data_IF_523363804788
#
_entry.id   IF_523363804788
#
_cell.length_a   1.000
_cell.length_b   1.000
_cell.length_c   1.000
_cell.angle_alpha   90.00
_cell.angle_beta   90.00
_cell.angle_gamma   90.00
#
_symmetry.space_group_name_H-M   'P 1'
#
loop_
_entity.id
_entity.type
_entity.pdbx_description
1 polymer ?
#
# COMPACT_ATOMS: atom_id res chain seq x y z
N UNK A 1 14.53 -1.33 -31.21
CA UNK A 1 15.12 -0.16 -29.80
C UNK A 1 14.90 -1.17 -28.67
N UNK A 2 16.20 -1.43 -27.80
CA UNK A 2 16.27 -2.56 -26.55
C UNK A 2 14.36 -3.13 -25.88
N UNK A 3 13.74 -4.34 -26.31
CA UNK A 3 12.54 -4.46 -25.82
C UNK A 3 13.27 -5.45 -24.74
N UNK A 4 13.82 -5.38 -23.99
CA UNK A 4 14.72 -6.01 -22.66
C UNK A 4 14.34 -5.07 -21.73
N UNK A 5 13.51 -5.12 -21.35
CA UNK A 5 13.45 -3.94 -19.69
C UNK A 5 13.97 -4.97 -18.53
N UNK A 6 14.77 -5.77 -18.39
CA UNK A 6 14.99 -6.59 -17.50
C UNK A 6 16.51 -6.31 -16.86
N UNK A 7 16.33 -5.75 -15.25
CA UNK A 7 17.25 -4.80 -14.65
C UNK A 7 18.30 -6.11 -13.90
N UNK A 8 17.57 -7.37 -13.72
CA UNK A 8 18.10 -8.29 -13.03
C UNK A 8 18.29 -9.28 -13.73
N UNK A 9 19.21 -9.97 -13.94
CA UNK A 9 19.31 -12.02 -14.34
C UNK A 9 19.96 -12.69 -13.79
N UNK A 10 19.04 -13.50 -12.82
CA UNK A 10 20.05 -14.40 -11.96
C UNK A 10 20.72 -15.30 -12.59
N UNK A 11 21.84 -16.00 -12.06
CA UNK A 11 22.67 -16.91 -12.60
C UNK A 11 22.01 -18.40 -12.62
N UNK A 12 20.43 -18.26 -12.26
CA UNK A 12 19.47 -19.66 -12.61
C UNK A 12 18.93 -19.39 -14.20
N UNK A 13 18.95 -17.85 -14.53
CA UNK A 13 18.21 -18.10 -15.55
C UNK A 13 16.58 -17.25 -14.83
N UNK A 14 16.25 -16.64 -14.06
CA UNK A 14 15.65 -16.25 -13.39
C UNK A 14 16.05 -14.56 -14.01
N UNK A 15 14.56 -13.89 -14.61
CA UNK A 15 14.74 -12.37 -14.91
C UNK A 15 13.37 -11.75 -13.82
N UNK A 16 14.15 -10.57 -13.29
CA UNK A 16 13.06 -9.32 -12.88
C UNK A 16 13.25 -8.21 -13.90
N UNK A 17 11.85 -8.07 -14.18
CA UNK A 17 11.24 -6.53 -14.45
C UNK A 17 11.61 -5.77 -14.06
N UNK A 18 11.73 -4.37 -14.96
CA UNK A 18 11.74 -2.82 -13.95
C UNK A 18 10.26 -2.66 -13.65
N UNK A 19 9.69 -2.98 -13.64
CA UNK A 19 7.76 -3.17 -13.12
C UNK A 19 7.80 -3.88 -11.45
N UNK A 20 8.82 -5.55 -11.63
CA UNK A 20 8.71 -6.02 -10.40
C UNK A 20 9.43 -5.21 -9.44
N UNK A 21 10.63 -4.89 -9.69
CA UNK A 21 11.55 -3.23 -8.89
C UNK A 21 10.83 -2.68 -7.80
N UNK A 22 10.28 -2.00 -9.50
CA UNK A 22 9.57 -0.74 -8.62
C UNK A 22 8.46 -1.21 -7.95
N UNK A 23 7.50 -2.49 -8.22
CA UNK A 23 6.81 -2.35 -7.41
C UNK A 23 7.17 -3.02 -5.48
N UNK A 24 8.20 -3.37 -5.44
CA UNK A 24 9.05 -3.63 -4.50
C UNK A 24 9.49 -2.60 -3.37
N UNK A 25 10.05 -1.51 -4.83
CA UNK A 25 10.15 -0.21 -3.61
C UNK A 25 8.87 0.49 -3.13
N UNK A 26 8.25 0.18 -3.83
CA UNK A 26 6.48 1.05 -3.43
C UNK A 26 6.55 0.05 -2.19
N UNK A 27 6.36 -1.38 -2.28
CA UNK A 27 5.92 -2.26 -1.10
C UNK A 27 7.55 -1.55 0.32
N UNK A 28 8.64 -1.51 -0.01
CA UNK A 28 9.43 -1.41 1.32
C UNK A 28 8.97 0.65 1.68
N UNK A 29 8.60 1.60 0.97
CA UNK A 29 8.20 2.43 1.27
C UNK A 29 6.90 2.60 2.22
N UNK A 30 6.43 2.05 1.51
CA UNK A 30 4.74 1.61 2.34
C UNK A 30 4.82 1.14 3.80
N UNK A 31 5.78 -0.03 3.84
CA UNK A 31 6.00 -0.74 4.93
C UNK A 31 6.70 -0.16 6.11
N UNK A 32 7.40 0.74 5.39
CA UNK A 32 8.28 2.40 6.53
C UNK A 32 7.56 2.97 6.70
N UNK A 33 6.56 4.17 6.23
CA UNK A 33 5.93 4.60 6.64
C UNK A 33 4.39 4.09 7.57
N UNK A 34 3.82 2.94 7.23
CA UNK A 34 3.35 2.06 8.52
C UNK A 34 3.74 2.09 9.82
N UNK A 35 5.17 1.42 9.34
CA UNK A 35 6.06 1.08 10.96
C UNK A 35 6.12 2.62 11.47
N UNK A 36 6.55 3.96 10.57
CA UNK A 36 6.77 4.96 11.46
C UNK A 36 5.67 5.83 11.65
N UNK A 37 4.47 5.18 11.56
CA UNK A 37 2.99 5.65 12.05
C UNK A 37 2.24 5.14 13.18
N UNK A 38 2.75 3.74 12.63
CA UNK A 38 1.96 2.87 14.20
C UNK A 38 2.84 2.44 15.28
N UNK A 39 4.19 2.95 15.42
CA UNK A 39 5.35 2.79 16.31
C UNK A 39 4.97 3.58 17.31
N UNK A 40 4.45 4.65 17.26
CA UNK A 40 3.89 5.12 18.08
C UNK A 40 2.39 5.96 18.61
N UNK A 41 1.62 4.93 18.40
CA UNK A 41 0.48 5.22 18.46
C UNK A 41 -0.29 4.88 19.96
N UNK A 42 -0.56 6.00 20.51
CA UNK A 42 -1.47 6.21 21.89
C UNK A 42 -2.93 5.56 21.91
N UNK A 43 -3.22 4.84 22.94
CA UNK A 43 -4.70 4.43 23.14
C UNK A 43 -5.69 5.48 23.35
N UNK A 44 -5.25 7.31 23.51
CA UNK A 44 -6.00 8.20 23.50
C UNK A 44 -4.87 9.56 22.21
N UNK A 45 -5.81 9.99 21.41
CA UNK A 45 -4.99 10.62 20.27
C UNK A 45 -4.79 11.63 20.94
N UNK A 46 -2.95 11.63 21.24
CA UNK A 46 -2.24 13.14 21.75
C UNK A 46 -2.09 13.85 20.56
N UNK A 47 -1.64 13.58 19.58
CA UNK A 47 -0.91 14.72 18.73
C UNK A 47 -2.25 14.79 17.27
N UNK A 48 -1.84 15.84 16.88
CA UNK A 48 -2.72 16.04 15.49
C UNK A 48 -2.31 15.11 14.58
N UNK A 49 -1.59 14.39 14.56
CA UNK A 49 -0.72 13.47 13.66
C UNK A 49 -1.56 12.03 13.48
N UNK A 50 -1.67 11.54 14.98
CA UNK A 50 -2.64 10.63 15.61
C UNK A 50 -4.10 10.31 14.72
N UNK A 51 -4.76 11.67 15.39
CA UNK A 51 -5.94 12.16 14.67
C UNK A 51 -6.19 12.04 13.27
N UNK A 52 -5.51 12.73 12.63
CA UNK A 52 -5.28 12.49 11.24
C UNK A 52 -5.16 11.14 10.42
N UNK A 53 -4.80 10.26 11.21
CA UNK A 53 -4.66 9.14 11.02
C UNK A 53 -5.45 8.07 10.96
N UNK A 54 -6.10 8.17 12.37
CA UNK A 54 -7.17 7.61 12.65
C UNK A 54 -8.62 8.16 11.65
N UNK A 55 -8.82 9.43 11.17
CA UNK A 55 -10.19 9.48 10.48
C UNK A 55 -8.90 9.04 9.01
N UNK A 56 -8.24 9.27 8.21
CA UNK A 56 -8.03 8.39 7.44
C UNK A 56 -8.11 6.81 7.53
N UNK A 57 -7.76 5.97 8.25
CA UNK A 57 -8.34 4.87 8.51
C UNK A 57 -9.73 5.04 8.90
N UNK A 58 -10.33 5.69 9.40
CA UNK A 58 -11.54 5.29 10.01
C UNK A 58 -12.58 5.93 8.63
N UNK A 59 -11.87 6.16 7.94
CA UNK A 59 -12.49 6.44 6.55
C UNK A 59 -12.47 5.42 5.14
N UNK A 60 -11.24 5.09 5.23
CA UNK A 60 -10.78 3.75 4.72
C UNK A 60 -12.22 2.34 5.40
N UNK A 61 -12.06 2.26 6.57
CA UNK A 61 -13.03 1.20 7.11
C UNK A 61 -14.53 1.81 6.73
N UNK A 62 -15.06 2.77 6.70
CA UNK A 62 -16.26 3.18 6.07
C UNK A 62 -16.31 3.01 4.61
N UNK A 63 -15.67 3.14 4.03
CA UNK A 63 -15.38 2.96 2.46
C UNK A 63 -15.36 1.52 2.11
N UNK A 64 -14.60 0.67 3.35
CA UNK A 64 -14.51 -0.98 2.86
C UNK A 64 -15.94 -1.53 3.38
N UNK A 65 -16.66 -0.87 4.39
CA UNK A 65 -18.02 -1.18 4.93
C UNK A 65 -19.07 -1.05 4.02
N UNK A 66 -18.90 0.38 3.18
CA UNK A 66 -20.07 0.99 2.50
C UNK A 66 -19.98 -0.24 1.16
N UNK A 67 -19.00 -0.73 0.75
CA UNK A 67 -18.87 -1.35 -0.18
C UNK A 67 -18.68 -3.39 -0.17
N UNK A 68 -18.37 -3.82 0.59
CA UNK A 68 -18.45 -4.96 1.00
C UNK A 68 -19.75 -5.66 1.85
N UNK A 69 -20.30 -4.47 2.90
CA UNK A 69 -21.76 -4.86 3.60
C UNK A 69 -21.20 -4.98 4.77
N UNK A 70 -21.70 -4.64 5.96
CA UNK A 70 -21.59 -4.73 7.28
C UNK A 70 -21.32 -6.68 8.11
N UNK A 71 -22.05 -7.37 7.30
CA UNK A 71 -22.05 -8.76 7.45
C UNK A 71 -20.22 -9.20 7.28
N UNK A 72 -19.29 -8.77 6.73
CA UNK A 72 -18.30 -9.58 5.89
C UNK A 72 -17.49 -9.06 7.26
N UNK A 73 -17.51 -7.77 8.19
CA UNK A 73 -16.59 -7.58 9.07
C UNK A 73 -17.06 -8.64 10.28
N UNK A 74 -17.85 -9.25 10.28
CA UNK A 74 -18.64 -10.47 11.15
C UNK A 74 -18.28 -12.18 10.78
N UNK A 75 -18.10 -12.16 9.40
CA UNK A 75 -17.82 -13.20 8.72
C UNK A 75 -16.53 -13.73 9.19
N UNK A 76 -15.75 -12.71 8.05
CA UNK A 76 -14.37 -12.86 8.21
C UNK A 76 -13.89 -11.20 8.22
N UNK A 77 -13.33 -11.42 9.85
CA UNK A 77 -12.66 -10.23 10.52
C UNK A 77 -10.96 -9.89 9.95
N UNK A 78 -10.47 -11.01 9.33
CA UNK A 78 -9.53 -10.78 8.73
C UNK A 78 -9.00 -10.05 7.14
N UNK A 79 -10.38 -10.26 6.66
CA UNK A 79 -10.88 -9.46 5.20
C UNK A 79 -10.30 -7.82 5.36
N UNK A 80 -10.81 -7.62 6.27
CA UNK A 80 -10.52 -5.77 6.65
C UNK A 80 -9.25 -5.46 6.68
N UNK A 81 -8.36 -5.93 7.25
CA UNK A 81 -7.07 -5.62 7.18
C UNK A 81 -6.19 -5.79 5.72
N UNK A 82 -6.87 -7.30 5.15
CA UNK A 82 -5.75 -7.31 3.79
C UNK A 82 -6.56 -6.28 2.84
N UNK A 83 -7.82 -5.99 2.87
CA UNK A 83 -8.71 -4.98 1.42
C UNK A 83 -7.89 -3.76 1.99
N UNK A 84 -7.72 -3.58 3.43
CA UNK A 84 -7.14 -2.19 3.90
C UNK A 84 -5.62 -2.16 3.36
N UNK A 85 -5.20 -2.93 3.48
CA UNK A 85 -3.41 -2.97 3.10
C UNK A 85 -3.41 -2.83 1.43
N UNK A 86 -4.28 -3.47 0.73
CA UNK A 86 -4.31 -3.25 -0.85
C UNK A 86 -4.51 -2.18 -0.99
N UNK A 87 -6.22 -1.56 -1.11
CA UNK A 87 -6.78 -0.31 -1.27
C UNK A 87 -5.28 0.63 -0.80
N UNK A 88 -5.14 0.70 0.11
CA UNK A 88 -3.15 1.23 0.18
C UNK A 88 -2.35 1.27 -0.77
N UNK A 89 -1.95 0.14 -0.83
CA UNK A 89 -1.22 -0.56 -1.97
C UNK A 89 -1.72 -0.13 -3.12
N UNK A 90 -2.48 0.21 -3.75
CA UNK A 90 -3.42 0.94 -4.83
C UNK A 90 -3.09 2.40 -4.79
N UNK A 91 -3.62 3.13 -3.83
CA UNK A 91 -3.61 4.64 -3.97
C UNK A 91 -2.04 5.19 -4.26
N UNK A 92 -1.39 4.53 -3.42
CA UNK A 92 0.31 4.50 -3.38
C UNK A 92 0.87 4.36 -4.60
N UNK A 93 0.51 3.50 -5.15
CA UNK A 93 0.86 2.79 -6.51
C UNK A 93 0.23 3.69 -7.35
N UNK A 94 -0.47 4.18 -7.35
CA UNK A 94 -1.71 5.15 -8.63
C UNK A 94 -0.81 6.61 -8.56
N UNK A 95 -0.77 7.10 -7.13
CA UNK A 95 -0.31 8.39 -6.71
C UNK A 95 1.02 8.27 -6.95
N UNK A 96 1.97 7.61 -7.19
CA UNK A 96 3.47 7.71 -7.61
C UNK A 96 4.14 7.23 -8.93
N UNK A 97 3.06 7.14 -9.59
CA UNK A 97 2.73 6.87 -11.04
C UNK A 97 2.34 8.08 -11.33
N UNK A 98 1.45 9.40 -10.77
CA UNK A 98 1.13 10.06 -11.05
C UNK A 98 1.90 11.52 -10.82
N UNK A 99 3.00 11.37 -9.80
CA UNK A 99 3.67 12.07 -9.36
C UNK A 99 5.04 12.24 -9.86
N UNK A 100 5.38 11.65 -11.18
CA UNK A 100 5.72 11.30 -12.32
C UNK A 100 7.46 10.17 -11.69
N UNK A 101 6.86 9.27 -11.22
CA UNK A 101 7.44 7.90 -11.18
C UNK A 101 6.75 6.91 -12.44
N UNK A 102 5.82 7.69 -13.39
CA UNK A 102 6.17 7.04 -15.21
C UNK A 102 7.21 6.95 -15.22
N UNK A 103 7.86 5.81 -15.43
CA UNK A 103 8.77 5.47 -16.47
C UNK A 103 7.88 5.32 -17.55
N UNK A 104 8.65 6.70 -18.34
CA UNK A 104 8.08 6.86 -20.16
C UNK A 104 9.11 6.05 -20.42
N UNK A 105 8.80 4.75 -20.60
CA UNK A 105 8.74 3.70 -21.57
C UNK A 105 7.62 3.84 -22.13
#
# INVERSE_FOLDING_TARGET
MKYTQWVIEFANGFKISETVVTSWIIMVGLIIIAFLLTRNLQPVPTTKRQIMLEYAVGSLRGLIHGNMGDDIEKRMPNIFPYIGSLFLFFVCSNLIGLLGFKTIG
#
